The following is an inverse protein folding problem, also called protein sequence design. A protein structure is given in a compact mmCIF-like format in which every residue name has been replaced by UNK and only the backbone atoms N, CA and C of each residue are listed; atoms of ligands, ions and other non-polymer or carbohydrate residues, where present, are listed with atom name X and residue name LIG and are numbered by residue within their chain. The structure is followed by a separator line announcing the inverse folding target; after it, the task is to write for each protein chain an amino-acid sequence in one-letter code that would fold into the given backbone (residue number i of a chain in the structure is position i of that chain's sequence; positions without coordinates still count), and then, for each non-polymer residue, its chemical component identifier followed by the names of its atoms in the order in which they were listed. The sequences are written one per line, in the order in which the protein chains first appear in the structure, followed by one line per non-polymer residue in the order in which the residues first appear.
data_IF_477102950149
#
_entry.id   IF_477102950149
#
_cell.length_a   1.000
_cell.length_b   1.000
_cell.length_c   1.000
_cell.angle_alpha   90.00
_cell.angle_beta   90.00
_cell.angle_gamma   90.00
#
_symmetry.space_group_name_H-M   'P 1'
#
loop_
_entity.id
_entity.type
_entity.pdbx_description
1 polymer ?
#
# COMPACT_ATOMS: atom_id res chain seq x y z
N UNK A 1 9.67 -1.43 7.09
CA UNK A 1 9.87 -0.39 6.50
C UNK A 1 8.91 0.97 7.09
N UNK A 2 9.52 1.97 7.21
CA UNK A 2 9.03 2.70 8.62
C UNK A 2 7.50 4.27 7.95
N UNK A 3 7.78 4.17 6.68
CA UNK A 3 6.95 5.04 5.89
C UNK A 3 7.00 5.45 4.28
N UNK A 4 6.64 6.12 3.60
CA UNK A 4 6.61 6.09 1.87
C UNK A 4 6.00 5.16 1.34
N UNK A 5 6.37 4.56 0.03
CA UNK A 5 4.75 4.03 -0.90
C UNK A 5 6.04 3.69 -1.71
N UNK A 6 5.93 1.89 -1.85
CA UNK A 6 7.00 0.79 -2.64
C UNK A 6 5.72 0.27 -3.52
N UNK A 7 6.58 0.16 -5.06
CA UNK A 7 5.75 -0.71 -5.81
C UNK A 7 6.48 -1.83 -5.97
N UNK A 8 6.08 -2.97 -6.35
CA UNK A 8 6.64 -4.22 -6.71
C UNK A 8 6.32 -5.11 -7.48
N UNK A 9 6.48 -4.74 -8.96
CA UNK A 9 6.65 -5.40 -10.18
C UNK A 9 6.74 -6.60 -10.96
N UNK A 10 6.85 -7.56 -9.51
CA UNK A 10 7.67 -8.85 -9.69
C UNK A 10 7.18 -10.00 -8.03
N UNK A 11 7.70 -10.70 -8.53
CA UNK A 11 7.83 -11.76 -7.11
C UNK A 11 8.43 -11.51 -5.98
N UNK A 12 7.94 -11.52 -4.81
CA UNK A 12 8.30 -11.10 -3.54
C UNK A 12 9.16 -12.06 -3.06
N UNK A 13 10.49 -12.35 -2.19
CA UNK A 13 10.59 -13.38 -1.10
C UNK A 13 10.11 -13.63 0.26
N UNK A 14 10.70 -14.52 0.66
CA UNK A 14 9.88 -15.28 2.10
C UNK A 14 10.28 -13.91 2.94
N UNK A 15 9.46 -14.08 4.09
CA UNK A 15 9.14 -12.99 5.21
C UNK A 15 9.22 -11.45 4.65
N UNK A 16 8.53 -11.14 3.72
CA UNK A 16 8.40 -9.97 3.02
C UNK A 16 7.48 -9.27 4.29
N UNK A 17 7.76 -7.63 3.98
CA UNK A 17 7.07 -7.14 5.09
C UNK A 17 7.29 -7.38 6.94
N UNK A 18 8.28 -8.47 6.75
CA UNK A 18 8.55 -7.96 8.50
C UNK A 18 9.19 -6.95 8.95
N UNK A 19 8.05 -6.60 9.83
CA UNK A 19 8.48 -5.35 10.71
C UNK A 19 8.29 -3.77 10.54
N UNK A 20 6.95 -4.21 8.95
CA UNK A 20 6.92 -3.05 8.32
C UNK A 20 6.02 -2.43 9.32
N UNK A 21 6.01 -1.17 9.90
CA UNK A 21 5.66 -0.40 11.17
C UNK A 21 4.90 0.89 10.39
N UNK A 22 5.17 1.07 9.13
CA UNK A 22 4.59 2.46 8.40
C UNK A 22 4.95 2.44 7.08
N UNK A 23 3.91 2.98 5.87
CA UNK A 23 3.34 3.15 4.08
C UNK A 23 2.82 1.90 4.19
N UNK A 24 2.94 1.72 2.59
CA UNK A 24 1.93 1.08 1.72
C UNK A 24 2.76 0.75 0.45
N UNK A 25 3.24 -0.82 0.59
CA UNK A 25 3.52 -1.52 -0.37
C UNK A 25 2.45 -2.11 -1.32
N UNK A 26 2.75 -1.99 -2.69
CA UNK A 26 1.76 -2.37 -3.59
C UNK A 26 2.86 -3.44 -4.66
N UNK A 27 1.71 -4.56 -5.02
CA UNK A 27 2.89 -6.27 -4.44
C UNK A 27 2.14 -6.44 -6.02
N UNK A 28 2.72 -6.85 -6.87
CA UNK A 28 2.09 -7.46 -8.10
C UNK A 28 1.90 -9.18 -8.19
N UNK A 29 0.83 -9.44 -8.10
CA UNK A 29 0.66 -11.28 -8.14
C UNK A 29 1.24 -12.00 -6.27
N UNK A 30 0.87 -11.22 -5.17
CA UNK A 30 1.93 -11.25 -4.53
C UNK A 30 1.11 -12.55 -3.84
N UNK A 31 2.61 -13.65 -3.25
CA UNK A 31 2.17 -14.98 -2.65
C UNK A 31 1.99 -14.24 -1.10
N UNK A 32 1.06 -15.06 -0.60
CA UNK A 32 0.60 -14.49 0.81
C UNK A 32 1.38 -15.80 1.77
N UNK A 33 1.84 -16.70 1.43
CA UNK A 33 2.60 -17.30 2.10
C UNK A 33 4.00 -16.65 2.04
N UNK A 34 4.31 -16.17 1.29
CA UNK A 34 5.58 -15.36 1.43
C UNK A 34 6.01 -13.58 2.43
N UNK A 35 4.44 -13.52 2.54
CA UNK A 35 4.13 -12.46 3.60
C UNK A 35 4.69 -12.99 4.83
N UNK A 36 5.35 -11.78 5.74
CA UNK A 36 5.35 -11.70 6.97
C UNK A 36 3.83 -11.48 7.44
N UNK A 37 2.76 -12.06 8.50
CA UNK A 37 1.92 -11.28 8.93
C UNK A 37 1.10 -10.88 10.10
N UNK A 38 2.27 -10.24 11.02
CA UNK A 38 2.68 -10.09 12.10
C UNK A 38 2.07 -8.84 12.21
N UNK A 39 2.48 -8.00 11.70
CA UNK A 39 2.02 -6.67 11.40
C UNK A 39 1.23 -5.88 10.48
N UNK A 40 0.70 -6.95 9.49
CA UNK A 40 0.45 -6.57 7.94
C UNK A 40 -0.52 -7.06 7.28
N UNK A 41 -1.62 -6.44 6.43
CA UNK A 41 -2.68 -7.08 6.18
C UNK A 41 -2.39 -7.08 4.70
N UNK A 42 -2.86 -8.03 3.95
CA UNK A 42 -2.71 -7.99 2.54
C UNK A 42 -4.59 -7.54 1.97
N UNK A 43 -4.29 -6.92 1.31
CA UNK A 43 -5.43 -6.03 1.49
C UNK A 43 -5.91 -5.63 -0.73
N UNK A 44 -6.59 -5.75 -1.11
CA UNK A 44 -7.14 -5.12 -2.81
C UNK A 44 -6.92 -3.24 -3.09
N UNK A 45 -6.54 -3.25 -3.98
CA UNK A 45 -5.91 -1.58 -3.79
C UNK A 45 -7.16 -0.73 -3.88
N UNK A 46 -6.83 0.23 -2.85
CA UNK A 46 -8.41 1.06 -2.58
C UNK A 46 -8.38 2.01 -3.76
N UNK A 47 -9.95 2.70 -4.09
CA UNK A 47 -10.35 3.28 -5.26
C UNK A 47 -9.51 4.59 -4.80
N UNK A 48 -8.99 5.07 -4.21
CA UNK A 48 -8.35 6.74 -3.66
C UNK A 48 -7.12 6.32 -3.99
N UNK A 49 -6.08 5.15 -3.99
CA UNK A 49 -4.97 4.93 -4.34
C UNK A 49 -4.46 4.36 -6.16
N UNK A 50 -6.00 4.21 -6.44
CA UNK A 50 -5.37 3.68 -8.14
C UNK A 50 -5.02 4.70 -8.66
N UNK A 51 -4.89 6.00 -9.06
CA UNK A 51 -4.91 7.18 -9.90
C UNK A 51 -3.25 7.46 -9.40
N UNK A 52 -2.73 7.47 -8.09
CA UNK A 52 -1.49 7.69 -7.71
C UNK A 52 -0.65 6.14 -8.41
N UNK A 53 -0.93 5.10 -7.62
CA UNK A 53 -0.42 4.06 -8.21
C UNK A 53 0.01 3.91 -9.92
N UNK A 54 -1.02 4.46 -10.17
CA UNK A 54 -0.89 4.06 -11.82
C UNK A 54 0.10 5.56 -12.74
N UNK A 55 0.12 6.47 -11.34
CA UNK A 55 0.89 7.12 -11.98
C UNK A 55 2.56 6.79 -11.43
N UNK A 56 2.73 5.95 -10.84
CA UNK A 56 4.04 5.43 -9.82
C UNK A 56 4.78 4.83 -11.06
N UNK A 57 3.54 4.10 -11.78
CA UNK A 57 3.99 2.81 -12.61
C UNK A 57 4.22 3.42 -14.07
N UNK A 58 3.55 4.36 -14.57
CA UNK A 58 3.54 5.01 -15.82
C UNK A 58 5.24 5.83 -15.90
N UNK A 59 5.29 6.71 -14.64
CA UNK A 59 6.42 7.18 -14.41
C UNK A 59 8.16 6.35 -14.68
N UNK A 60 7.33 5.07 -13.98
CA UNK A 60 8.62 3.92 -13.82
C UNK A 60 8.86 3.32 -15.36
N UNK A 61 7.93 3.43 -15.85
CA UNK A 61 7.55 3.02 -17.47
C UNK A 61 8.72 3.52 -18.37
N UNK A 62 8.03 4.54 -18.22
CA UNK A 62 9.00 5.93 -18.92
C UNK A 62 10.43 6.55 -19.18
N UNK A 63 10.75 5.93 -17.60
CA UNK A 63 12.33 6.16 -17.42
C UNK A 63 12.99 4.28 -17.47
N UNK A 64 12.31 3.43 -17.96
CA UNK A 64 13.63 2.27 -17.75
C UNK A 64 12.65 1.48 -18.31
N UNK A 65 11.46 1.48 -19.61
CA UNK A 65 11.22 1.02 -20.89
C UNK A 65 10.79 -0.42 -20.59
N UNK A 66 9.99 -0.28 -19.11
CA UNK A 66 9.54 -1.92 -18.85
C UNK A 66 8.23 -2.28 -19.21
N UNK A 67 8.82 -3.26 -20.03
CA UNK A 67 7.59 -4.72 -20.30
C UNK A 67 6.52 -4.99 -19.59
N UNK A 68 7.25 -5.41 -18.23
CA UNK A 68 6.21 -5.21 -17.08
C UNK A 68 5.38 -4.54 -16.57
N UNK A 69 5.65 -2.64 -16.61
CA UNK A 69 4.80 -1.85 -16.13
C UNK A 69 3.77 -1.47 -17.53
N UNK A 70 4.60 -1.27 -18.72
CA UNK A 70 3.99 -1.17 -19.80
C UNK A 70 2.73 -2.44 -20.47
N UNK A 71 2.66 -3.57 -20.39
CA UNK A 71 2.02 -4.33 -20.16
C UNK A 71 0.37 -4.33 -19.04
N UNK A 72 1.14 -4.03 -17.70
CA UNK A 72 0.05 -3.61 -16.78
C UNK A 72 -1.01 -2.46 -17.09
N UNK A 73 -0.08 -1.35 -17.78
CA UNK A 73 -0.87 -0.24 -17.57
C UNK A 73 -1.46 -0.24 -19.33
N UNK A 74 -1.42 -1.32 -20.33
CA UNK A 74 -2.40 -1.43 -21.68
C UNK A 74 -3.82 -1.77 -20.90
N UNK A 75 -3.96 -2.81 -19.77
CA UNK A 75 -5.03 -3.46 -19.29
C UNK A 75 -5.51 -3.10 -18.25
N UNK A 76 -5.07 -1.61 -17.60
CA UNK A 76 -5.31 -1.51 -16.07
C UNK A 76 -6.39 -2.08 -15.26
N UNK A 77 -7.38 -1.79 -15.66
CA UNK A 77 -8.81 -2.26 -15.48
C UNK A 77 -8.89 -3.80 -14.17
N UNK A 78 -7.95 -4.70 -15.25
CA UNK A 78 -7.79 -6.05 -15.22
C UNK A 78 -6.44 -6.38 -14.39
N UNK A 79 -5.18 -5.86 -14.94
CA UNK A 79 -3.91 -5.74 -14.06
C UNK A 79 -3.65 -5.15 -12.66
N UNK A 80 -4.95 -4.09 -12.15
CA UNK A 80 -5.00 -3.56 -11.29
C UNK A 80 -5.36 -4.54 -9.69
N UNK A 81 -6.18 -5.67 -10.47
CA UNK A 81 -6.65 -6.93 -9.76
C UNK A 81 -5.57 -7.49 -9.38
N UNK A 82 -4.86 -7.82 -9.92
CA UNK A 82 -3.65 -8.50 -9.39
C UNK A 82 -2.57 -8.16 -8.79
N UNK A 83 -2.74 -6.25 -8.30
CA UNK A 83 -1.91 -6.03 -7.27
C UNK A 83 -3.03 -5.75 -5.89
N UNK A 84 -1.56 -6.07 -4.88
CA UNK A 84 -2.26 -6.43 -3.63
C UNK A 84 -1.82 -4.88 -2.25
N UNK A 85 -2.45 -4.17 -1.55
CA UNK A 85 -1.72 -3.35 -0.35
C UNK A 85 -1.56 -4.60 0.48
N UNK A 86 0.18 -4.53 0.45
CA UNK A 86 0.31 -4.82 2.16
C UNK A 86 0.60 -3.80 2.63
N UNK A 87 -0.01 -3.32 3.98
CA UNK A 87 -0.09 -2.33 5.07
C UNK A 87 -0.18 -2.83 6.04
N UNK A 88 0.54 -2.09 7.31
CA UNK A 88 0.41 -2.47 8.33
C UNK A 88 -0.64 -2.10 9.29
N UNK A 89 -1.32 -2.77 10.64
CA UNK A 89 -2.58 -2.43 10.83
C UNK A 89 -2.59 -1.62 11.77
N UNK A 90 -1.70 -0.92 12.42
CA UNK A 90 -1.57 0.07 13.03
C UNK A 90 -1.75 1.28 12.36
N UNK A 91 -0.56 1.73 11.21
CA UNK A 91 -0.67 2.55 10.86
C UNK A 91 -2.04 2.80 9.79
N UNK A 92 -2.86 1.38 9.07
CA UNK A 92 -3.96 1.74 8.64
C UNK A 92 -5.07 2.29 9.69
N UNK A 93 -4.74 1.88 11.06
CA UNK A 93 -5.82 2.96 12.16
C UNK A 93 -5.59 4.04 12.32
N UNK A 94 -4.31 4.76 11.93
CA UNK A 94 -3.64 5.71 11.88
C UNK A 94 -4.20 6.70 11.02
N UNK A 95 -4.18 6.23 9.87
CA UNK A 95 -4.47 7.03 8.57
C UNK A 95 -5.93 7.46 8.62
N UNK A 96 -6.65 6.21 8.87
CA UNK A 96 -8.44 5.87 9.25
C UNK A 96 -8.88 7.41 10.48
N UNK A 97 -8.08 7.62 11.38
CA UNK A 97 -8.64 8.28 12.59
C UNK A 97 -7.85 9.81 12.01
N UNK A 98 -7.14 9.60 11.67
CA UNK A 98 -6.99 11.10 10.04
C UNK A 98 -7.70 12.01 9.31
N UNK A 99 -8.41 10.62 8.77
CA UNK A 99 -9.33 10.71 7.21
C UNK A 99 -10.40 11.15 8.53
N UNK A 100 -10.75 10.74 9.29
CA UNK A 100 -12.05 11.20 10.38
C UNK A 100 -11.93 12.39 10.97
N UNK A 101 -11.01 12.49 11.68
CA UNK A 101 -10.38 13.84 12.05
C UNK A 101 -11.08 15.18 10.73
N UNK A 102 -10.17 14.61 9.93
CA UNK A 102 -10.80 16.08 8.71
C UNK A 102 -12.02 16.00 8.32
N UNK A 103 -12.71 15.08 8.26
CA UNK A 103 -13.60 15.11 7.93
C UNK A 103 -14.92 15.39 9.19
N UNK A 104 -14.65 15.37 10.25
CA UNK A 104 -15.59 15.89 11.28
C UNK A 104 -14.61 17.19 11.99
N UNK A 105 -14.12 17.78 11.42
CA UNK A 105 -13.36 18.98 11.75
C UNK A 105 -12.28 18.71 13.44
N UNK A 106 -12.16 17.31 13.61
CA UNK A 106 -11.64 17.09 15.03
C UNK A 106 -10.14 17.04 14.80
N UNK A 107 -9.46 17.62 16.06
CA UNK A 107 -8.31 17.78 16.69
C UNK A 107 -7.50 16.59 16.07
N UNK A 108 -6.75 16.58 14.84
CA UNK A 108 -6.14 15.24 14.51
C UNK A 108 -5.23 14.45 15.65
N UNK A 109 -4.45 15.22 16.32
CA UNK A 109 -3.12 15.15 17.30
C UNK A 109 -4.22 14.11 18.50
N UNK A 110 -5.33 14.71 18.88
CA UNK A 110 -6.28 13.55 19.88
C UNK A 110 -6.27 12.21 19.39
N UNK A 111 -7.25 12.71 18.33
CA UNK A 111 -7.31 10.98 17.47
C UNK A 111 -6.39 10.07 17.27
N UNK A 112 -5.04 10.75 16.94
CA UNK A 112 -3.91 9.68 16.30
C UNK A 112 -3.24 9.29 17.97
N UNK A 113 -3.60 10.05 18.86
CA UNK A 113 -2.63 9.60 20.47
C UNK A 113 -3.63 8.56 20.69
N UNK A 114 -5.40 8.92 20.79
CA UNK A 114 -6.23 7.83 20.96
C UNK A 114 -5.64 6.14 20.13
N UNK A 115 -5.69 6.41 18.84
CA UNK A 115 -5.59 5.08 18.49
C UNK A 115 -4.45 4.43 18.24
N UNK A 116 -3.11 5.25 18.14
CA UNK A 116 -1.81 5.09 18.96
C UNK A 116 -1.56 4.27 20.08
N UNK A 117 -2.12 4.61 21.12
CA UNK A 117 -2.28 4.27 22.92
C UNK A 117 -2.96 3.28 23.08
N UNK A 118 -3.78 2.49 21.90
CA UNK A 118 -4.97 1.39 21.85
C UNK A 118 -4.16 0.36 20.61
N UNK A 119 -2.85 0.52 20.45
CA UNK A 119 -2.06 0.22 19.15
C UNK A 119 -1.83 -1.30 19.74
#
# INVERSE_FOLDING_TARGET
MTGGTVVVLGQTGRNFAAGMSGGRAFVLDVDAASVNTDMVDILAVPGDQRDALKAIISNFASHTDSIVATALLDNWDESIKRISLVMPRDYARVLEAMARADREGLPVDALVMEVAAHG
#
